data_IF_491763462928
#
_entry.id   IF_491763462928
#
_cell.length_a   1.000
_cell.length_b   1.000
_cell.length_c   1.000
_cell.angle_alpha   90.00
_cell.angle_beta   90.00
_cell.angle_gamma   90.00
#
_symmetry.space_group_name_H-M   'P 1'
#
loop_
_entity.id
_entity.type
_entity.pdbx_description
1 polymer ?
#
# COMPACT_ATOMS: atom_id res chain seq x y z
N UNK A 1 6.41 1.47 -24.72
CA UNK A 1 6.22 3.17 -24.62
C UNK A 1 4.82 3.60 -24.95
N UNK A 2 4.93 4.50 -23.60
CA UNK A 2 3.28 5.30 -23.68
C UNK A 2 3.10 6.25 -24.86
N UNK A 3 2.23 6.06 -25.17
CA UNK A 3 1.63 6.66 -26.54
C UNK A 3 1.01 7.87 -26.07
N UNK A 4 1.71 8.88 -25.43
CA UNK A 4 0.88 10.02 -24.85
C UNK A 4 0.38 10.63 -25.89
N UNK A 5 0.52 10.79 -27.66
CA UNK A 5 -0.50 11.41 -28.22
C UNK A 5 -2.10 10.57 -28.29
N UNK A 6 -1.86 9.72 -28.43
CA UNK A 6 -3.08 8.99 -28.28
C UNK A 6 -4.00 9.16 -27.01
N UNK A 7 -2.96 9.45 -25.27
CA UNK A 7 -3.80 10.08 -24.77
C UNK A 7 -4.71 11.30 -24.36
N UNK A 8 -3.64 11.82 -24.88
CA UNK A 8 -4.23 13.55 -24.88
C UNK A 8 -5.26 13.64 -25.73
N UNK A 9 -5.34 12.94 -26.72
CA UNK A 9 -6.34 12.89 -28.55
C UNK A 9 -7.82 12.16 -27.43
N UNK A 10 -7.81 11.41 -26.44
CA UNK A 10 -8.74 10.49 -26.30
C UNK A 10 -9.96 11.09 -25.59
N UNK A 11 -11.06 11.02 -25.65
CA UNK A 11 -12.50 11.49 -24.91
C UNK A 11 -11.63 11.48 -23.52
N UNK A 12 -12.67 12.20 -22.55
CA UNK A 12 -12.46 12.27 -21.10
C UNK A 12 -13.52 11.76 -20.60
N UNK A 13 -13.41 11.53 -19.82
CA UNK A 13 -14.75 10.56 -18.60
C UNK A 13 -14.47 10.82 -17.36
N UNK A 14 -15.97 11.48 -16.36
CA UNK A 14 -15.66 12.22 -15.42
C UNK A 14 -16.56 11.08 -14.48
N UNK A 15 -15.65 10.83 -13.06
CA UNK A 15 -15.72 10.03 -12.40
C UNK A 15 -16.70 10.90 -11.35
N UNK A 16 -17.73 11.03 -10.68
CA UNK A 16 -18.72 11.56 -9.31
C UNK A 16 -18.32 10.60 -8.02
N UNK A 17 -16.86 10.82 -7.29
CA UNK A 17 -16.17 10.21 -6.38
C UNK A 17 -17.05 10.82 -4.95
N UNK A 18 -17.18 9.81 -4.18
CA UNK A 18 -17.30 9.85 -2.64
C UNK A 18 -18.91 10.38 -2.58
N UNK A 19 -19.15 10.74 -1.26
CA UNK A 19 -20.33 11.17 -1.13
C UNK A 19 -20.79 12.86 -1.05
N UNK A 20 -19.70 13.45 -1.56
CA UNK A 20 -19.82 14.59 -1.99
C UNK A 20 -19.88 14.50 -3.37
N UNK A 21 -19.62 13.50 -3.97
CA UNK A 21 -19.67 13.30 -5.82
C UNK A 21 -18.73 14.05 -6.43
N UNK A 22 -17.34 14.17 -5.99
CA UNK A 22 -16.38 15.22 -6.18
C UNK A 22 -16.14 14.52 -7.96
N UNK A 23 -16.28 15.60 -8.50
CA UNK A 23 -16.05 15.30 -10.07
C UNK A 23 -14.45 15.14 -10.26
N UNK A 24 -13.67 14.14 -10.47
CA UNK A 24 -12.76 13.87 -10.85
C UNK A 24 -12.68 13.05 -12.47
N UNK A 25 -12.01 13.50 -13.56
CA UNK A 25 -11.69 13.57 -15.09
C UNK A 25 -10.27 12.80 -15.26
N UNK A 26 -10.78 11.82 -16.03
CA UNK A 26 -9.63 11.15 -16.65
C UNK A 26 -9.84 10.75 -18.26
N UNK A 27 -8.72 10.51 -19.14
CA UNK A 27 -8.25 10.18 -20.31
C UNK A 27 -9.14 8.81 -20.47
N UNK A 28 -9.78 8.59 -21.22
CA UNK A 28 -10.19 6.91 -21.28
C UNK A 28 -9.09 6.24 -21.79
N UNK A 29 -7.92 6.63 -22.44
CA UNK A 29 -7.03 5.51 -23.14
C UNK A 29 -6.21 5.12 -22.12
N UNK A 30 -6.15 6.20 -21.31
CA UNK A 30 -5.00 5.54 -20.36
C UNK A 30 -5.61 4.27 -19.20
N UNK A 31 -6.73 3.79 -19.95
CA UNK A 31 -7.57 2.84 -18.88
C UNK A 31 -7.37 1.46 -20.02
N UNK A 32 -7.16 1.40 -20.88
CA UNK A 32 -7.54 0.63 -22.18
C UNK A 32 -6.70 -1.09 -22.01
N UNK A 33 -5.39 -0.70 -21.89
CA UNK A 33 -4.50 -1.84 -21.43
C UNK A 33 -4.21 -2.42 -20.38
N UNK A 34 -5.28 -1.66 -19.19
CA UNK A 34 -4.94 -1.24 -17.61
C UNK A 34 -6.05 -2.21 -17.08
N UNK A 35 -7.18 -2.13 -17.36
CA UNK A 35 -8.68 -2.24 -16.48
C UNK A 35 -9.41 -2.48 -17.88
N UNK A 36 -10.16 -3.88 -17.94
CA UNK A 36 -11.36 -4.27 -19.12
C UNK A 36 -12.45 -3.95 -18.50
N UNK A 37 -12.66 -3.66 -17.14
CA UNK A 37 -14.08 -3.01 -16.45
C UNK A 37 -14.33 -1.62 -16.84
N UNK A 38 -13.06 -1.01 -16.82
CA UNK A 38 -12.95 0.73 -16.63
C UNK A 38 -12.91 1.02 -18.19
N UNK A 39 -12.30 0.29 -19.09
CA UNK A 39 -12.33 0.56 -20.39
C UNK A 39 -13.90 -0.19 -21.36
N UNK A 40 -14.59 -0.93 -20.96
CA UNK A 40 -15.91 -0.93 -21.16
C UNK A 40 -16.94 -0.82 -20.92
N UNK A 41 -17.03 -0.18 -19.25
CA UNK A 41 -17.51 1.26 -18.59
C UNK A 41 -17.01 2.23 -19.26
N UNK A 42 -16.24 3.14 -19.95
CA UNK A 42 -16.65 4.70 -20.70
C UNK A 42 -16.32 4.06 -22.18
N UNK A 43 -16.25 2.96 -22.70
CA UNK A 43 -16.11 3.23 -24.51
C UNK A 43 -17.22 1.61 -24.90
N UNK A 44 -18.00 1.17 -24.30
CA UNK A 44 -18.93 0.02 -25.38
C UNK A 44 -19.97 0.63 -25.34
N UNK A 45 -20.24 1.98 -25.64
CA UNK A 45 -21.18 2.25 -25.96
C UNK A 45 -22.79 2.25 -25.81
N UNK A 46 -23.18 0.97 -25.01
CA UNK A 46 -23.88 0.40 -24.76
C UNK A 46 -24.78 0.84 -23.14
N UNK A 47 -23.62 1.34 -22.41
CA UNK A 47 -24.10 2.11 -21.07
C UNK A 47 -24.41 3.09 -20.58
N UNK A 48 -25.14 4.00 -20.19
CA UNK A 48 -25.67 4.99 -19.85
C UNK A 48 -24.07 6.11 -19.41
N UNK A 49 -23.41 5.47 -18.73
CA UNK A 49 -21.98 5.93 -18.27
C UNK A 49 -21.19 6.39 -19.70
N UNK A 50 -21.33 5.24 -20.86
CA UNK A 50 -20.41 5.30 -21.50
C UNK A 50 -21.17 6.37 -22.82
N UNK A 51 -22.22 6.80 -22.98
CA UNK A 51 -23.14 8.00 -23.60
C UNK A 51 -22.57 9.53 -22.86
N UNK A 52 -23.23 8.78 -21.15
CA UNK A 52 -23.00 10.76 -20.36
C UNK A 52 -21.49 10.68 -20.14
N UNK A 53 -20.64 9.91 -20.46
CA UNK A 53 -19.28 10.03 -19.87
C UNK A 53 -18.94 10.16 -18.87
N UNK A 54 -20.16 9.93 -17.29
CA UNK A 54 -19.88 10.15 -15.94
C UNK A 54 -20.67 8.86 -15.47
N UNK A 55 -19.62 8.86 -14.32
CA UNK A 55 -20.31 7.34 -13.25
C UNK A 55 -20.30 7.90 -11.81
N UNK A 56 -20.75 7.13 -11.07
CA UNK A 56 -20.73 7.71 -9.52
C UNK A 56 -19.80 6.59 -9.03
N UNK A 57 -19.13 6.76 -8.34
CA UNK A 57 -18.31 5.94 -7.32
C UNK A 57 -18.36 6.47 -5.92
N UNK A 58 -19.86 6.02 -4.85
CA UNK A 58 -20.39 6.57 -3.66
C UNK A 58 -19.45 5.49 -2.73
N UNK A 59 -19.01 4.57 -2.77
CA UNK A 59 -18.04 3.52 -1.89
C UNK A 59 -16.66 3.63 -2.38
N UNK A 60 -16.08 4.74 -2.77
CA UNK A 60 -15.15 4.96 -3.34
C UNK A 60 -14.46 6.38 -2.65
N UNK A 61 -13.51 6.93 -1.87
CA UNK A 61 -13.29 7.99 -1.07
C UNK A 61 -12.53 8.73 -2.86
N UNK A 62 -12.23 10.38 -2.65
CA UNK A 62 -11.78 11.00 -3.45
C UNK A 62 -10.36 10.84 -3.17
N UNK A 63 -9.94 10.66 -2.04
CA UNK A 63 -7.92 10.16 -2.04
C UNK A 63 -7.83 8.66 -2.77
N UNK A 64 -8.70 7.84 -2.80
CA UNK A 64 -8.32 6.77 -3.40
C UNK A 64 -7.92 6.73 -5.25
N UNK A 65 -9.23 7.75 -5.31
CA UNK A 65 -9.51 7.66 -6.49
C UNK A 65 -8.34 8.19 -7.29
N UNK A 66 -7.49 9.57 -6.78
CA UNK A 66 -6.54 10.18 -6.94
C UNK A 66 -5.42 9.34 -7.28
N UNK A 67 -5.14 8.20 -6.05
CA UNK A 67 -4.09 8.05 -6.43
C UNK A 67 -4.14 6.63 -7.34
N UNK A 68 -5.14 6.22 -7.32
CA UNK A 68 -5.15 5.48 -8.67
C UNK A 68 -5.19 6.57 -9.93
N UNK A 69 -5.76 7.86 -10.20
CA UNK A 69 -4.89 9.02 -11.50
C UNK A 69 -3.51 8.55 -10.90
N UNK A 70 -3.21 8.96 -10.04
CA UNK A 70 -1.50 9.18 -10.02
C UNK A 70 -1.08 7.57 -10.61
N UNK A 71 -1.24 6.44 -10.07
CA UNK A 71 -0.64 5.63 -10.73
C UNK A 71 -0.85 5.36 -12.20
N UNK A 72 -2.55 5.76 -12.42
CA UNK A 72 -2.36 5.69 -14.38
C UNK A 72 -1.66 6.54 -15.18
N UNK A 73 -1.17 7.63 -14.53
CA UNK A 73 -0.49 8.62 -15.78
C UNK A 73 1.11 8.48 -15.27
N UNK A 74 1.75 8.45 -13.96
CA UNK A 74 3.07 7.51 -13.51
C UNK A 74 3.62 6.29 -13.46
N UNK A 75 2.49 5.25 -13.32
CA UNK A 75 2.95 4.10 -12.91
C UNK A 75 3.14 4.02 -11.66
N UNK A 76 2.77 4.93 -10.55
CA UNK A 76 3.24 5.10 -9.20
C UNK A 76 1.94 6.14 -8.62
N UNK A 77 1.35 5.92 -7.62
CA UNK A 77 0.65 6.36 -6.61
C UNK A 77 2.02 7.22 -5.27
N UNK A 78 1.51 8.36 -4.60
CA UNK A 78 1.99 8.62 -3.57
C UNK A 78 1.23 8.65 -2.19
N UNK A 79 2.04 7.63 -1.46
CA UNK A 79 0.86 7.50 0.17
C UNK A 79 0.42 9.34 0.76
N UNK A 80 -0.63 9.00 1.30
CA UNK A 80 -1.16 10.33 1.96
C UNK A 80 -0.58 10.65 3.54
N UNK A 81 -0.40 10.99 3.65
CA UNK A 81 0.28 11.63 5.16
C UNK A 81 -1.78 11.26 6.04
N UNK A 82 -1.38 11.05 7.33
CA UNK A 82 -2.73 10.76 8.22
C UNK A 82 -3.55 11.78 8.66
N UNK A 83 -2.75 12.80 8.55
CA UNK A 83 -3.28 13.92 8.38
C UNK A 83 -4.21 14.73 7.12
N UNK A 84 -5.23 14.48 6.46
CA UNK A 84 -5.64 14.54 5.06
C UNK A 84 -5.10 15.86 4.97
N UNK A 85 -4.39 15.68 3.43
CA UNK A 85 -4.00 16.87 2.43
C UNK A 85 -5.90 17.74 2.24
N UNK A 86 -5.97 18.24 3.17
CA UNK A 86 -7.15 19.40 3.10
C UNK A 86 -6.20 20.34 2.85
N UNK A 87 -5.02 20.58 2.03
CA UNK A 87 -4.37 21.49 1.37
C UNK A 87 -4.55 21.94 -0.06
N UNK A 88 -5.45 22.18 -0.56
CA UNK A 88 -5.96 22.81 -1.98
C UNK A 88 -5.11 24.09 -1.66
N UNK A 89 -3.74 24.57 -1.87
CA UNK A 89 -3.04 25.90 -1.88
C UNK A 89 -2.53 26.02 -3.19
N UNK A 90 -3.66 26.94 -3.78
CA UNK A 90 -3.08 28.02 -5.13
C UNK A 90 -1.86 28.44 -5.33
N UNK A 91 -1.99 27.67 -6.73
CA UNK A 91 -0.28 27.99 -7.93
C UNK A 91 0.57 29.33 -7.43
N UNK A 92 1.71 29.37 -7.01
CA UNK A 92 2.71 29.89 -7.35
C UNK A 92 3.65 29.99 -8.42
N UNK A 93 3.47 30.57 -9.10
CA UNK A 93 4.64 31.26 -10.47
C UNK A 93 5.95 31.64 -9.94
N UNK A 94 7.01 30.53 -10.16
CA UNK A 94 8.10 31.71 -10.87
C UNK A 94 9.22 31.15 -11.52
N UNK A 95 9.94 31.60 -12.22
CA UNK A 95 10.65 31.18 -13.24
C UNK A 95 11.98 30.87 -13.22
N UNK A 96 12.90 30.10 -12.86
CA UNK A 96 14.18 30.49 -13.81
C UNK A 96 15.43 30.92 -13.26
N UNK A 97 16.46 30.16 -12.61
CA UNK A 97 18.37 30.51 -13.24
C UNK A 97 18.81 29.20 -13.00
N UNK A 98 19.35 28.21 -14.23
CA UNK A 98 20.51 27.70 -13.97
C UNK A 98 21.90 28.38 -13.51
N UNK A 99 22.22 27.57 -12.73
CA UNK A 99 24.64 27.44 -13.14
C UNK A 99 24.90 26.31 -13.01
N UNK A 100 26.12 26.13 -13.77
CA UNK A 100 26.79 24.80 -13.98
C UNK A 100 27.73 24.19 -13.11
N UNK A 101 27.88 23.28 -13.34
CA UNK A 101 29.39 22.12 -12.92
C UNK A 101 30.70 22.00 -11.66
N UNK A 102 30.30 20.89 -11.38
CA UNK A 102 31.88 20.75 -11.59
C UNK A 102 32.24 19.05 -11.19
N UNK A 103 32.49 18.39 -12.42
CA UNK A 103 33.22 16.97 -12.30
C UNK A 103 34.31 17.13 -11.66
N UNK A 104 34.92 15.82 -10.50
CA UNK A 104 36.12 15.25 -10.90
C UNK A 104 35.83 13.89 -10.78
N UNK A 105 36.65 12.76 -11.61
CA UNK A 105 37.18 11.49 -11.81
C UNK A 105 38.46 11.80 -10.86
N UNK A 106 38.38 10.73 -10.00
CA UNK A 106 39.55 9.91 -9.19
C UNK A 106 39.94 8.56 -9.32
N UNK A 107 40.51 7.59 -10.09
CA UNK A 107 40.13 6.13 -10.23
C UNK A 107 41.78 5.82 -9.26
N UNK A 108 41.74 5.73 -8.22
CA UNK A 108 42.99 4.33 -8.12
C UNK A 108 42.59 3.42 -7.15
N UNK A 109 42.95 2.14 -7.92
CA UNK A 109 43.48 0.60 -6.50
C UNK A 109 44.35 0.25 -7.41
N UNK A 110 45.19 -1.20 -6.65
CA UNK A 110 44.66 -1.75 -6.21
C UNK A 110 45.94 -2.64 -4.77
N UNK A 111 45.46 -3.70 -4.39
CA UNK A 111 45.26 -4.88 -3.39
C UNK A 111 46.54 -4.82 -2.30
N UNK A 112 45.92 -5.45 -1.43
CA UNK A 112 45.56 -6.97 -0.97
C UNK A 112 45.54 -7.34 0.11
N UNK A 113 44.06 -8.01 -0.07
CA UNK A 113 44.22 -9.47 1.04
C UNK A 113 44.17 -9.92 2.25
N UNK A 114 42.61 -9.85 3.16
CA UNK A 114 43.03 -11.26 3.72
C UNK A 114 40.86 -11.26 3.74
N UNK A 115 40.92 -13.06 3.18
CA UNK A 115 39.76 -13.63 3.32
C UNK A 115 39.29 -13.83 4.85
N UNK A 116 38.08 -13.61 4.98
CA UNK A 116 36.84 -14.50 6.13
C UNK A 116 35.29 -14.52 5.34
N UNK A 117 35.44 -15.80 4.81
CA UNK A 117 34.11 -15.86 4.62
C UNK A 117 32.85 -15.75 5.69
N UNK A 118 32.07 -14.90 5.61
CA UNK A 118 30.88 -15.05 5.87
C UNK A 118 29.33 -14.71 5.42
N UNK A 119 28.89 -16.12 4.86
CA UNK A 119 27.71 -16.46 4.00
C UNK A 119 26.76 -15.64 4.69
N UNK A 120 26.01 -14.15 4.58
CA UNK A 120 25.42 -12.93 4.86
C UNK A 120 25.03 -12.12 3.54
N UNK A 121 25.25 -11.85 2.72
CA UNK A 121 25.55 -11.17 1.62
C UNK A 121 24.14 -11.26 0.54
N UNK A 122 23.23 -11.38 1.14
CA UNK A 122 22.15 -10.36 0.08
C UNK A 122 20.99 -9.77 0.67
N UNK A 123 20.88 -9.18 1.68
CA UNK A 123 19.72 -8.33 2.45
C UNK A 123 19.70 -6.92 1.86
N UNK A 124 18.55 -6.92 1.20
CA UNK A 124 17.89 -5.77 0.86
C UNK A 124 18.69 -4.20 2.09
N UNK A 125 19.54 -3.19 2.00
CA UNK A 125 20.05 -2.07 2.46
C UNK A 125 18.49 -1.87 3.88
N UNK A 126 17.45 -2.06 3.16
CA UNK A 126 16.42 -1.54 4.16
C UNK A 126 16.26 -2.53 5.43
N UNK A 127 16.21 -3.23 5.55
CA UNK A 127 16.39 -4.21 6.46
C UNK A 127 17.62 -4.18 7.47
N UNK A 128 18.24 -3.71 7.16
CA UNK A 128 19.70 -3.47 8.22
C UNK A 128 19.42 -2.49 9.71
N UNK A 129 18.55 -1.72 9.65
CA UNK A 129 18.27 -1.15 10.93
C UNK A 129 16.41 -1.50 11.90
N UNK A 130 16.25 -2.25 11.38
CA UNK A 130 15.15 -3.23 12.02
C UNK A 130 15.39 -3.58 13.25
N UNK A 131 16.67 -4.10 13.34
CA UNK A 131 17.50 -4.80 14.59
C UNK A 131 17.59 -3.86 15.86
N UNK A 132 17.21 -2.54 15.97
CA UNK A 132 16.86 -1.71 17.22
C UNK A 132 15.69 -0.89 17.34
N UNK A 133 14.45 -1.65 16.37
CA UNK A 133 12.85 -1.08 16.82
C UNK A 133 12.18 -1.90 17.40
N UNK A 134 12.67 -1.85 18.71
CA UNK A 134 11.58 -2.35 19.77
C UNK A 134 11.54 -3.96 20.61
N UNK A 135 13.43 -4.52 20.56
CA UNK A 135 13.33 -5.08 21.52
C UNK A 135 13.70 -4.21 22.84
N UNK A 136 12.99 -3.79 23.97
CA UNK A 136 13.51 -3.25 25.22
C UNK A 136 13.48 -4.74 25.70
N UNK A 137 14.62 -4.92 26.36
CA UNK A 137 14.98 -5.70 27.28
C UNK A 137 14.26 -6.43 28.49
N UNK A 138 13.07 -6.48 28.43
CA UNK A 138 12.01 -7.44 29.26
C UNK A 138 11.97 -8.83 28.81
N UNK A 139 13.25 -9.19 27.65
CA UNK A 139 12.35 -10.27 26.73
C UNK A 139 13.38 -11.24 27.22
N UNK A 140 13.92 -11.70 28.08
CA UNK A 140 14.59 -12.81 28.40
C UNK A 140 13.72 -14.00 29.40
N UNK A 141 12.22 -14.08 28.65
CA UNK A 141 11.50 -15.59 29.30
C UNK A 141 11.30 -15.87 28.43
N UNK A 142 11.60 -17.70 27.86
CA UNK A 142 11.77 -18.10 26.73
C UNK A 142 10.22 -18.51 26.47
N UNK A 143 9.22 -17.67 26.00
CA UNK A 143 7.89 -17.80 25.74
C UNK A 143 8.07 -16.34 24.21
N UNK A 144 9.18 -15.77 24.28
CA UNK A 144 8.74 -15.16 23.05
C UNK A 144 9.32 -15.12 21.88
N UNK A 145 10.22 -16.29 21.75
CA UNK A 145 10.83 -17.61 20.43
C UNK A 145 9.47 -17.47 19.33
N UNK A 146 8.43 -17.59 20.25
CA UNK A 146 7.01 -17.85 19.20
C UNK A 146 6.33 -16.84 18.12
N UNK A 147 6.82 -15.14 18.62
CA UNK A 147 6.21 -14.28 17.86
C UNK A 147 7.41 -13.64 17.33
N UNK A 148 8.60 -13.95 18.07
CA UNK A 148 9.84 -13.76 17.02
C UNK A 148 9.73 -14.49 15.63
N UNK A 149 9.44 -15.14 16.05
CA UNK A 149 9.63 -16.23 14.18
C UNK A 149 8.93 -16.02 13.77
N UNK A 150 7.37 -15.92 14.04
CA UNK A 150 6.34 -15.53 13.44
C UNK A 150 6.56 -13.81 12.45
N UNK A 151 7.19 -12.96 13.06
CA UNK A 151 7.87 -11.94 12.62
C UNK A 151 8.91 -11.84 11.85
N UNK A 152 9.37 -12.39 11.82
CA UNK A 152 10.94 -13.19 10.99
C UNK A 152 10.20 -13.40 9.63
N UNK A 153 9.18 -14.57 9.47
CA UNK A 153 8.52 -15.04 8.40
C UNK A 153 7.81 -13.63 8.21
N UNK A 154 7.29 -12.91 8.62
CA UNK A 154 5.83 -11.76 8.13
C UNK A 154 7.47 -10.87 7.27
N UNK A 155 8.63 -10.34 7.63
CA UNK A 155 9.33 -9.32 7.42
C UNK A 155 9.96 -10.68 5.97
N UNK A 156 10.17 -11.49 5.92
CA UNK A 156 10.55 -12.07 4.74
C UNK A 156 10.05 -12.32 3.61
N UNK A 157 8.62 -11.65 3.81
CA UNK A 157 7.42 -11.75 2.78
C UNK A 157 7.97 -11.39 1.16
N UNK A 158 7.59 -11.68 0.22
CA UNK A 158 7.92 -11.13 -1.21
C UNK A 158 6.70 -10.77 -1.83
N UNK A 159 6.49 -9.62 -2.63
CA UNK A 159 5.93 -9.10 -3.37
C UNK A 159 6.28 -8.14 -4.56
N UNK A 160 5.93 -8.68 -5.95
CA UNK A 160 6.02 -8.37 -7.19
C UNK A 160 5.64 -7.00 -7.51
N UNK A 161 5.44 -6.44 -6.80
CA UNK A 161 4.35 -5.16 -7.00
C UNK A 161 5.98 -4.24 -6.93
N UNK A 162 5.99 -2.82 -7.57
CA UNK A 162 6.58 -2.09 -7.67
C UNK A 162 6.04 -1.38 -6.38
N UNK A 163 7.18 -0.39 -5.39
CA UNK A 163 6.56 0.37 -4.02
C UNK A 163 6.05 1.84 -4.84
N UNK A 164 5.25 2.66 -3.66
CA UNK A 164 4.43 3.79 -3.88
C UNK A 164 5.70 4.48 -3.50
N UNK A 165 5.66 5.85 -3.65
CA UNK A 165 6.61 6.61 -3.21
C UNK A 165 6.29 6.99 -1.49
N UNK A 166 7.70 6.81 -1.16
CA UNK A 166 7.82 6.72 0.31
C UNK A 166 6.84 8.23 1.06
N UNK A 167 6.21 8.06 2.19
CA UNK A 167 6.18 9.26 2.88
C UNK A 167 6.22 9.18 4.15
N UNK A 168 6.55 10.25 4.81
CA UNK A 168 7.31 10.50 6.36
C UNK A 168 6.02 9.61 7.77
N UNK A 169 5.02 9.80 7.49
CA UNK A 169 3.47 9.40 7.77
C UNK A 169 2.37 8.71 7.21
N UNK A 170 3.29 7.50 6.44
CA UNK A 170 2.36 7.08 6.06
C UNK A 170 0.78 6.54 6.59
N UNK A 171 -0.33 7.12 5.23
CA UNK A 171 -2.14 6.24 5.93
C UNK A 171 -1.70 4.81 5.36
N UNK A 172 -1.50 4.02 6.21
CA UNK A 172 -1.62 2.50 5.86
C UNK A 172 -3.01 1.83 5.13
N UNK A 173 -3.77 2.45 6.03
CA UNK A 173 -5.45 1.97 5.40
C UNK A 173 -5.62 2.55 3.82
N UNK A 174 -4.89 3.56 3.40
CA UNK A 174 -5.16 4.21 2.29
C UNK A 174 -4.74 2.84 1.28
N UNK A 175 -3.63 2.22 1.57
CA UNK A 175 -3.19 1.17 0.40
C UNK A 175 -4.23 0.28 0.65
N UNK A 176 -5.06 -0.33 1.52
CA UNK A 176 -5.98 -1.06 1.68
C UNK A 176 -7.07 -0.53 0.72
N UNK A 177 -8.03 0.84 0.94
CA UNK A 177 -8.29 0.84 -0.08
C UNK A 177 -8.00 1.27 -1.66
N UNK A 178 -6.49 1.34 -1.80
CA UNK A 178 -6.17 1.33 -3.30
C UNK A 178 -6.59 0.15 -3.83
N UNK A 179 -6.17 -1.24 -2.81
CA UNK A 179 -5.82 -2.68 -2.96
C UNK A 179 -7.84 -2.82 -3.64
N UNK A 180 -8.20 -2.72 -2.50
CA UNK A 180 -9.51 -2.87 -2.85
C UNK A 180 -10.43 -2.42 -4.18
N UNK A 181 -10.29 -1.56 -4.51
CA UNK A 181 -10.00 -0.49 -5.72
C UNK A 181 -9.76 -1.72 -6.78
N UNK A 182 -8.44 -1.39 -6.98
CA UNK A 182 -7.63 -2.35 -8.22
C UNK A 182 -8.12 -3.79 -8.17
N UNK A 183 -8.65 -4.59 -6.86
CA UNK A 183 -9.26 -5.92 -7.29
C UNK A 183 -10.47 -5.57 -7.73
N UNK A 184 -11.20 -4.63 -7.61
CA UNK A 184 -12.70 -4.84 -7.89
C UNK A 184 -12.54 -4.39 -9.48
N UNK A 185 -11.72 -3.03 -10.05
CA UNK A 185 -11.54 -2.78 -11.63
C UNK A 185 -10.31 -3.99 -12.16
N UNK A 186 -10.23 -4.98 -11.52
CA UNK A 186 -9.18 -5.38 -12.45
C UNK A 186 -7.75 -4.70 -12.80
N UNK A 187 -6.84 -3.68 -11.81
CA UNK A 187 -5.91 -3.43 -11.88
C UNK A 187 -5.11 -3.97 -11.27
N UNK A 188 -4.57 -4.96 -11.92
CA UNK A 188 -3.62 -5.74 -11.71
C UNK A 188 -1.82 -5.46 -10.47
N UNK A 189 -1.32 -4.43 -11.64
CA UNK A 189 0.05 -4.04 -11.22
C UNK A 189 -0.70 -3.11 -10.07
N UNK A 190 -1.65 -1.99 -10.14
CA UNK A 190 -1.81 -1.04 -8.92
C UNK A 190 -2.40 -2.12 -7.42
N UNK A 191 -2.80 -3.08 -7.87
CA UNK A 191 -3.24 -4.06 -7.05
C UNK A 191 -1.91 -4.92 -6.38
N UNK A 192 -0.95 -4.93 -7.05
CA UNK A 192 0.37 -5.83 -6.65
C UNK A 192 1.40 -4.62 -5.37
N UNK A 193 1.19 -3.25 -5.93
CA UNK A 193 1.88 -2.18 -5.79
C UNK A 193 1.16 -1.80 -4.09
N UNK A 194 0.04 -1.73 -4.26
CA UNK A 194 -0.83 -1.64 -2.90
C UNK A 194 -0.26 -2.36 -2.07
N UNK A 195 -0.40 -4.02 -2.59
CA UNK A 195 -0.09 -5.11 -1.61
C UNK A 195 1.68 -4.94 -0.85
N UNK A 196 2.24 -4.93 -1.60
CA UNK A 196 4.21 -4.38 -1.56
C UNK A 196 4.37 -3.25 -0.75
N UNK A 197 3.37 -2.55 -0.73
CA UNK A 197 3.45 -0.48 -0.38
C UNK A 197 2.77 -1.24 0.82
N UNK A 198 2.03 -1.75 0.97
CA UNK A 198 1.38 -2.06 2.82
C UNK A 198 2.47 -2.73 3.57
N UNK A 199 2.46 -4.00 2.93
CA UNK A 199 3.82 -4.82 3.48
C UNK A 199 5.35 -3.80 4.37
N UNK A 200 5.36 -3.28 3.28
CA UNK A 200 6.84 -2.26 3.73
C UNK A 200 6.32 -1.40 4.90
N UNK A 201 5.54 -0.75 4.73
CA UNK A 201 4.87 0.26 5.88
C UNK A 201 4.35 -0.44 6.91
N UNK A 202 3.57 -1.39 7.02
CA UNK A 202 3.65 -2.69 8.12
C UNK A 202 4.87 -2.58 8.94
N UNK A 203 5.83 -3.09 8.07
CA UNK A 203 7.49 -3.28 8.57
C UNK A 203 7.90 -2.38 9.26
N UNK A 204 7.88 -1.08 8.38
CA UNK A 204 8.25 0.39 9.24
C UNK A 204 7.49 0.84 10.65
N UNK A 205 6.45 0.05 10.58
CA UNK A 205 4.82 0.70 11.75
C UNK A 205 5.59 0.37 13.07
N UNK A 206 5.96 0.40 14.05
CA UNK A 206 6.41 0.98 15.39
C UNK A 206 4.96 0.47 16.28
N UNK A 207 4.59 -0.86 16.84
CA UNK A 207 3.95 -0.65 17.74
C UNK A 207 4.42 -1.27 19.07
N UNK A 208 5.44 -0.54 19.20
CA UNK A 208 6.86 -1.25 20.31
C UNK A 208 6.53 0.02 21.42
N UNK A 209 6.29 1.65 21.10
CA UNK A 209 6.28 2.68 21.89
C UNK A 209 4.66 3.06 22.01
N UNK A 210 4.43 3.12 23.63
CA UNK A 210 3.13 3.56 23.86
C UNK A 210 2.79 5.25 23.71
N UNK A 211 4.04 6.09 23.14
CA UNK A 211 3.96 7.31 23.13
C UNK A 211 3.75 7.35 21.81
N UNK A 212 4.12 6.89 20.52
CA UNK A 212 3.53 7.23 19.13
C UNK A 212 2.85 6.50 18.48
N UNK A 213 2.86 4.82 18.90
CA UNK A 213 1.90 3.91 18.49
C UNK A 213 0.36 4.30 18.60
N UNK A 214 -0.33 4.04 17.61
CA UNK A 214 -1.45 3.97 17.90
C UNK A 214 -2.43 2.77 16.91
N UNK A 215 -2.42 1.92 17.92
CA UNK A 215 -3.13 0.45 17.43
C UNK A 215 -4.64 0.78 16.78
N UNK A 216 -5.80 1.88 16.91
CA UNK A 216 -6.73 1.99 16.24
C UNK A 216 -6.15 1.96 15.01
N UNK A 217 -5.59 2.56 14.30
CA UNK A 217 -4.98 2.52 12.50
C UNK A 217 -4.95 0.73 11.71
N UNK A 218 -4.47 -0.12 12.95
CA UNK A 218 -4.48 -1.50 12.85
C UNK A 218 -5.80 -2.25 12.63
N UNK A 219 -6.50 -1.34 14.04
CA UNK A 219 -8.05 -2.27 14.14
C UNK A 219 -9.09 -2.08 13.14
N UNK A 220 -8.65 -0.38 12.28
CA UNK A 220 -9.12 -0.14 11.62
C UNK A 220 -8.85 -0.97 9.63
N UNK A 221 -7.70 -0.84 9.95
CA UNK A 221 -6.91 -1.74 8.56
C UNK A 221 -7.44 -3.42 8.65
N UNK A 222 -7.60 -4.09 9.61
CA UNK A 222 -8.62 -5.13 9.71
C UNK A 222 -9.95 -5.17 9.84
N UNK A 223 -10.60 -4.27 10.14
CA UNK A 223 -11.88 -4.11 10.23
C UNK A 223 -11.99 -3.90 8.44
N UNK A 224 -11.26 -3.05 7.84
CA UNK A 224 -11.75 -2.50 6.57
C UNK A 224 -11.41 -3.76 5.60
N UNK A 225 -10.21 -4.23 5.94
CA UNK A 225 -9.48 -5.40 5.01
C UNK A 225 -10.74 -6.31 4.94
N UNK A 226 -11.30 -7.14 6.10
CA UNK A 226 -12.66 -7.53 6.29
C UNK A 226 -13.53 -7.44 5.73
N UNK A 227 -14.10 -6.64 5.94
CA UNK A 227 -15.33 -5.72 5.45
C UNK A 227 -15.20 -5.66 3.89
N UNK A 228 -14.36 -5.49 3.31
CA UNK A 228 -14.42 -5.13 1.86
C UNK A 228 -13.46 -5.89 0.83
N UNK A 229 -13.58 -7.16 1.78
CA UNK A 229 -12.70 -8.63 0.65
C UNK A 229 -13.18 -10.02 1.25
N UNK A 230 -13.14 -11.00 0.42
CA UNK A 230 -13.39 -12.30 0.59
C UNK A 230 -12.60 -13.28 1.24
N UNK A 231 -12.86 -14.55 1.03
CA UNK A 231 -11.36 -15.76 1.57
C UNK A 231 -10.74 -15.55 -0.28
N UNK A 232 -11.54 -15.47 -0.89
CA UNK A 232 -10.96 -15.25 -2.51
C UNK A 232 -11.18 -14.16 -3.39
N UNK A 233 -9.97 -13.92 -4.21
CA UNK A 233 -10.05 -12.86 -5.22
C UNK A 233 -9.88 -13.59 -6.27
N UNK A 234 -10.09 -12.70 -7.39
CA UNK A 234 -9.69 -12.77 -8.77
C UNK A 234 -8.41 -13.88 -9.51
N UNK A 235 -8.02 -13.66 -8.48
CA UNK A 235 -6.19 -14.45 -8.38
C UNK A 235 -5.79 -15.42 -7.25
N UNK A 236 -7.01 -15.93 -6.80
CA UNK A 236 -7.26 -17.09 -5.90
C UNK A 236 -7.16 -16.54 -4.15
N UNK A 237 -6.38 -16.95 -3.11
CA UNK A 237 -6.80 -16.42 -1.81
C UNK A 237 -6.79 -15.21 -1.89
N UNK A 238 -7.33 -14.42 -0.69
CA UNK A 238 -6.85 -13.05 -0.40
C UNK A 238 -5.75 -12.95 -0.07
N UNK A 239 -4.77 -12.04 -0.73
CA UNK A 239 -3.15 -11.67 -0.07
C UNK A 239 -3.44 -10.71 0.38
N UNK A 240 -4.05 -9.53 0.75
CA UNK A 240 -4.20 -8.79 1.56
C UNK A 240 -4.71 -9.12 3.11
N UNK A 241 -6.01 -9.96 3.03
CA UNK A 241 -6.36 -10.47 4.05
C UNK A 241 -5.30 -11.26 5.09
N UNK A 242 -4.49 -12.67 4.27
CA UNK A 242 -3.31 -13.07 4.62
C UNK A 242 -2.07 -12.50 5.22
N UNK A 243 -2.23 -11.13 4.87
CA UNK A 243 -0.77 -10.31 4.95
C UNK A 243 -1.12 -9.25 6.46
N UNK A 244 -2.18 -8.67 6.03
CA UNK A 244 -2.97 -8.39 7.03
C UNK A 244 -3.20 -9.13 8.59
N UNK A 245 -3.49 -9.87 8.26
CA UNK A 245 -3.79 -11.29 9.78
C UNK A 245 -2.67 -11.91 10.38
N UNK A 246 -1.52 -11.78 9.22
CA UNK A 246 -0.23 -12.42 9.81
C UNK A 246 0.35 -11.30 10.75
N UNK A 247 0.49 -9.85 10.50
CA UNK A 247 0.42 -9.06 11.23
C UNK A 247 0.00 -8.67 12.64
N UNK A 248 -1.57 -8.74 12.26
CA UNK A 248 -2.54 -8.61 13.98
C UNK A 248 -1.42 -9.91 14.51
N UNK A 249 -1.16 -11.22 14.19
CA UNK A 249 -0.55 -12.34 14.69
C UNK A 249 0.70 -12.10 15.39
N UNK A 250 1.73 -11.16 14.63
CA UNK A 250 2.69 -10.86 15.35
C UNK A 250 3.26 -9.91 16.13
N UNK A 251 1.60 -9.03 16.56
CA UNK A 251 1.22 -8.36 17.13
C UNK A 251 0.19 -8.03 18.30
N UNK A 252 -0.27 -9.78 18.07
CA UNK A 252 -1.04 -9.89 19.12
C UNK A 252 -1.29 -9.52 20.28
N UNK A 253 -0.34 -9.60 20.82
CA UNK A 253 -0.27 -9.70 22.56
C UNK A 253 -0.41 -7.59 22.67
N UNK A 254 -0.18 -7.16 21.63
CA UNK A 254 -0.19 -5.71 22.10
C UNK A 254 -1.65 -4.97 21.48
N UNK A 255 -1.81 -5.48 20.53
CA UNK A 255 -3.04 -5.45 19.91
C UNK A 255 -4.79 -5.64 21.14
N UNK A 256 -4.23 -6.80 21.81
CA UNK A 256 -5.15 -7.82 22.84
C UNK A 256 -5.58 -6.80 23.88
N UNK A 257 -4.12 -5.93 24.25
CA UNK A 257 -4.44 -4.85 25.38
C UNK A 257 -5.63 -3.86 25.35
N UNK A 258 -6.06 -3.50 23.57
CA UNK A 258 -7.03 -2.60 23.17
C UNK A 258 -8.44 -3.69 23.06
N UNK A 259 -9.32 -2.09 24.37
CA UNK A 259 -10.50 -3.32 24.34
C UNK A 259 -11.80 -3.21 22.87
N UNK A 260 -11.33 -2.43 22.08
CA UNK A 260 -12.22 -2.52 20.90
C UNK A 260 -11.44 -4.06 20.14
N UNK A 261 -10.35 -4.49 20.10
CA UNK A 261 -9.72 -5.66 19.65
C UNK A 261 -10.42 -7.11 19.55
N UNK A 262 -10.91 -7.36 20.51
CA UNK A 262 -12.19 -8.29 20.35
C UNK A 262 -13.68 -8.18 20.10
N UNK A 263 -13.92 -6.54 19.90
CA UNK A 263 -15.48 -5.89 19.44
C UNK A 263 -15.03 -6.72 17.80
N UNK A 264 -14.51 -6.50 17.10
CA UNK A 264 -13.50 -6.10 16.04
C UNK A 264 -13.47 -8.26 15.12
N UNK A 265 -12.98 -8.61 15.89
CA UNK A 265 -12.88 -9.83 16.27
C UNK A 265 -14.37 -10.80 15.91
N UNK A 266 -15.31 -10.35 17.03
CA UNK A 266 -16.59 -10.64 17.36
C UNK A 266 -17.18 -10.34 15.88
N UNK A 267 -17.08 -9.52 15.08
CA UNK A 267 -18.06 -8.64 13.99
C UNK A 267 -17.92 -9.72 12.77
N UNK A 268 -16.51 -10.41 12.87
CA UNK A 268 -16.58 -11.25 11.71
C UNK A 268 -15.88 -12.91 11.60
N UNK A 269 -16.50 -14.42 12.06
CA UNK A 269 -15.72 -14.79 12.60
C UNK A 269 -15.14 -15.50 11.54
N UNK A 270 -14.64 -15.06 10.55
CA UNK A 270 -13.60 -15.12 9.54
C UNK A 270 -12.14 -14.96 10.13
N UNK A 271 -12.06 -13.98 10.78
CA UNK A 271 -10.94 -13.12 11.32
C UNK A 271 -10.53 -14.13 11.94
N UNK A 272 -10.88 -14.55 13.38
CA UNK A 272 -10.93 -15.36 14.30
C UNK A 272 -10.44 -16.84 14.01
N UNK A 273 -11.19 -17.23 12.86
CA UNK A 273 -10.49 -18.63 12.13
C UNK A 273 -9.02 -18.34 11.12
N UNK A 274 -8.70 -17.29 10.70
CA UNK A 274 -6.92 -16.85 10.04
C UNK A 274 -6.51 -16.37 10.89
N UNK A 275 -7.03 -15.83 12.07
CA UNK A 275 -5.67 -15.32 13.39
C UNK A 275 -5.44 -16.98 13.68
N UNK A 276 -6.31 -17.61 13.94
CA UNK A 276 -5.88 -19.09 14.78
C UNK A 276 -4.80 -19.58 13.55
N UNK A 277 -5.35 -19.77 12.48
CA UNK A 277 -4.12 -20.94 11.39
C UNK A 277 -2.80 -19.85 11.71
N UNK A 278 -2.71 -18.73 11.41
CA UNK A 278 -1.53 -17.65 11.41
C UNK A 278 -0.93 -18.17 13.01
N UNK A 279 -1.41 -18.41 13.67
CA UNK A 279 -0.75 -18.76 15.16
C UNK A 279 -0.43 -20.19 14.99
N UNK A 280 -0.21 -20.53 14.42
CA UNK A 280 -0.06 -22.33 14.31
C UNK A 280 0.90 -22.84 13.27
N UNK A 281 1.38 -21.50 12.26
CA UNK A 281 2.74 -21.78 11.47
C UNK A 281 4.03 -21.34 11.78
#
# INVERSE_FOLDING_TARGET
MVNYQKIIRSPHFTFLVGHDKTPLTIHTAVVENLSAPLSSLMNNGSMLESHTKTCTLEDVEASTFIGFCEFLYTGQYVTPTKEGDERVEAGSKMEGQLDKAAVNSGFVSPINKKKHKNKLANRSSFYRNLDEWGYTEIEKNGNNYFFTDLWEKFISLKFDGALAKICSEPDILFHAKCYTFATKYLIEPLRQQSLATLHRDLCAYPLSSPKTTNPKMILELLDFVYTNTGRAEPEGQSAIRDLVIHYVACKLRILSENENFFTILDSDAEMGSDLVKKLLI
#
